data_IF_984891980401
#
_entry.id   IF_984891980401
#
_cell.length_a   1.000
_cell.length_b   1.000
_cell.length_c   1.000
_cell.angle_alpha   90.00
_cell.angle_beta   90.00
_cell.angle_gamma   90.00
#
_symmetry.space_group_name_H-M   'P 1'
#
loop_
_entity.id
_entity.type
_entity.pdbx_description
1 polymer ?
#
# COMPACT_ATOMS: atom_id res chain seq x y z
N UNK A 1 7.29 4.67 -1.79
CA UNK A 1 7.75 3.67 -0.64
C UNK A 1 6.68 2.30 -0.63
N UNK A 2 7.35 1.18 -0.49
CA UNK A 2 6.39 0.04 -0.29
C UNK A 2 5.66 0.21 1.13
N UNK A 3 4.64 -0.47 1.11
CA UNK A 3 4.00 -0.97 2.19
C UNK A 3 3.18 -2.25 2.52
N UNK A 4 3.56 -3.11 3.57
CA UNK A 4 3.07 -4.58 3.71
C UNK A 4 2.14 -5.16 4.62
N UNK A 5 1.22 -5.79 4.42
CA UNK A 5 0.12 -5.56 5.86
C UNK A 5 -0.86 -7.52 4.94
N UNK A 6 -1.03 -7.86 6.36
CA UNK A 6 -1.93 -9.09 6.27
C UNK A 6 -3.34 -8.18 6.38
N UNK A 7 -4.58 -8.69 5.60
CA UNK A 7 -5.77 -8.32 5.75
C UNK A 7 -7.28 -9.65 5.86
N UNK A 8 -7.14 -9.87 6.98
CA UNK A 8 -8.53 -10.46 6.97
C UNK A 8 -9.20 -10.86 5.84
N UNK A 9 -9.83 -12.06 5.62
CA UNK A 9 -10.92 -12.28 5.07
C UNK A 9 -12.39 -12.16 5.68
N UNK A 10 -12.65 -11.05 5.72
CA UNK A 10 -14.57 -11.16 6.31
C UNK A 10 -15.63 -12.12 5.54
N UNK A 11 -16.02 -13.45 5.49
CA UNK A 11 -16.79 -14.06 5.08
C UNK A 11 -18.66 -13.81 5.19
N UNK A 12 -18.33 -12.71 6.40
CA UNK A 12 -19.77 -12.74 7.19
C UNK A 12 -20.27 -11.43 6.50
N UNK A 13 -19.31 -10.26 6.25
CA UNK A 13 -19.54 -9.00 5.81
C UNK A 13 -18.38 -8.40 4.81
N UNK A 14 -18.80 -8.23 3.28
CA UNK A 14 -18.02 -7.70 2.26
C UNK A 14 -18.11 -6.31 1.85
N UNK A 15 -19.43 -5.85 2.75
CA UNK A 15 -19.74 -4.46 2.71
C UNK A 15 -18.56 -3.76 3.40
N UNK A 16 -18.25 -3.67 4.05
CA UNK A 16 -16.91 -3.06 5.32
C UNK A 16 -15.56 -3.78 4.74
N UNK A 17 -14.86 -2.95 4.79
CA UNK A 17 -13.92 -3.57 4.81
C UNK A 17 -13.00 -4.23 6.50
N UNK A 18 -12.30 -5.49 6.52
CA UNK A 18 -11.55 -6.16 7.70
C UNK A 18 -11.14 -5.73 8.25
N UNK A 19 -10.38 -6.01 9.81
CA UNK A 19 -9.39 -5.38 10.41
C UNK A 19 -8.12 -6.00 9.37
N UNK A 20 -6.85 -4.64 9.59
CA UNK A 20 -5.87 -4.27 9.26
C UNK A 20 -6.54 -4.11 7.23
N UNK A 21 -7.37 -3.85 6.84
CA UNK A 21 -7.48 -3.53 5.62
C UNK A 21 -7.47 -2.02 5.33
N UNK A 22 -6.89 -0.92 6.52
CA UNK A 22 -6.95 0.75 6.29
C UNK A 22 -6.25 0.87 5.64
N UNK A 23 -6.43 2.02 4.42
CA UNK A 23 -5.91 2.48 4.17
C UNK A 23 -4.86 3.78 3.62
N UNK A 24 -4.01 4.11 4.44
CA UNK A 24 -3.26 5.74 4.63
C UNK A 24 -2.18 5.93 4.29
N UNK A 25 -2.44 6.14 3.13
CA UNK A 25 -1.73 6.93 1.78
C UNK A 25 -1.12 8.47 1.95
N UNK A 26 -1.80 8.94 2.94
CA UNK A 26 -1.42 10.66 3.31
C UNK A 26 -0.39 9.89 4.61
N UNK A 27 -0.42 9.62 5.84
CA UNK A 27 0.26 9.00 6.42
C UNK A 27 1.48 7.99 5.93
N UNK A 28 1.06 7.18 4.66
CA UNK A 28 2.90 6.46 4.61
C UNK A 28 3.42 7.69 3.72
N UNK A 29 2.41 8.60 3.08
CA UNK A 29 3.58 9.45 2.57
C UNK A 29 4.29 10.76 3.62
N UNK A 30 3.61 11.13 4.83
CA UNK A 30 4.52 11.13 5.27
C UNK A 30 5.38 10.88 6.11
N UNK A 31 5.29 9.85 6.99
CA UNK A 31 6.36 8.53 6.57
C UNK A 31 7.38 8.48 5.52
N UNK A 32 7.37 8.21 4.52
CA UNK A 32 8.45 8.54 3.33
C UNK A 32 8.94 9.36 3.61
N UNK A 33 8.61 10.66 3.80
CA UNK A 33 9.66 11.87 4.11
C UNK A 33 10.59 11.76 5.43
N UNK A 34 9.80 11.01 6.50
CA UNK A 34 10.44 11.11 7.52
C UNK A 34 11.45 9.65 7.85
N UNK A 35 11.25 8.85 7.27
CA UNK A 35 12.14 7.22 7.33
C UNK A 35 13.13 7.89 5.77
N UNK A 36 13.16 8.33 4.93
CA UNK A 36 13.99 8.42 3.66
C UNK A 36 14.50 9.42 3.39
N UNK A 37 13.79 10.66 3.79
CA UNK A 37 13.99 12.06 3.56
C UNK A 37 14.64 13.09 4.42
N UNK A 38 14.94 12.16 5.73
CA UNK A 38 15.02 12.90 6.83
C UNK A 38 14.58 14.40 7.00
N UNK A 39 13.23 14.24 6.40
CA UNK A 39 11.93 15.67 6.58
C UNK A 39 11.00 15.44 7.18
N UNK A 40 10.81 16.06 8.38
CA UNK A 40 9.07 15.97 8.82
C UNK A 40 8.61 16.98 7.61
N UNK A 41 6.94 16.13 7.41
CA UNK A 41 5.95 16.90 6.79
C UNK A 41 4.97 16.44 7.71
N UNK A 42 3.57 17.68 7.35
CA UNK A 42 2.34 17.27 7.89
C UNK A 42 1.86 15.99 7.01
N UNK A 43 1.22 15.44 7.38
CA UNK A 43 0.18 14.51 6.70
C UNK A 43 -0.83 15.20 5.53
N UNK A 44 -0.48 14.77 4.41
CA UNK A 44 -1.15 15.83 3.24
C UNK A 44 -2.42 15.51 3.75
N UNK A 45 -3.48 16.66 2.59
CA UNK A 45 -4.64 16.27 2.58
C UNK A 45 -4.98 14.95 1.92
N UNK A 46 -6.84 14.68 1.92
CA UNK A 46 -6.94 13.69 1.24
C UNK A 46 -7.17 13.75 -0.26
N UNK A 47 -7.07 15.47 -0.55
CA UNK A 47 -7.40 15.74 -1.97
C UNK A 47 -6.09 15.43 -3.14
N UNK A 48 -4.69 15.57 -2.23
CA UNK A 48 -3.56 15.32 -2.52
C UNK A 48 -3.57 13.53 -3.18
N UNK A 49 -4.14 12.84 -2.77
CA UNK A 49 -4.28 11.22 -3.18
C UNK A 49 -4.54 10.75 -4.25
N UNK A 50 -3.99 10.10 -4.96
CA UNK A 50 -4.27 9.55 -5.93
C UNK A 50 -4.47 7.82 -6.42
N UNK A 51 -5.46 7.62 -6.86
CA UNK A 51 -5.66 5.97 -6.90
C UNK A 51 -4.67 5.73 -8.28
N UNK A 52 -3.66 5.06 -8.51
CA UNK A 52 -2.85 5.02 -9.98
C UNK A 52 -3.37 3.40 -10.60
N UNK A 53 -3.71 2.33 -9.58
CA UNK A 53 -3.87 1.13 -9.57
C UNK A 53 -4.86 0.26 -8.72
N UNK A 54 -5.97 0.36 -9.46
CA UNK A 54 -6.98 -0.47 -8.66
C UNK A 54 -6.35 -2.10 -8.24
N UNK A 55 -6.86 -2.72 -7.11
CA UNK A 55 -6.56 -4.19 -6.67
C UNK A 55 -7.35 -5.21 -8.08
N UNK A 56 -6.39 -6.11 -8.37
CA UNK A 56 -7.01 -7.30 -9.12
C UNK A 56 -7.86 -7.97 -8.51
N UNK A 57 -7.99 -7.75 -6.79
CA UNK A 57 -9.07 -9.11 -6.72
C UNK A 57 -9.82 -8.50 -5.24
N UNK A 58 -10.64 -7.30 -5.30
CA UNK A 58 -11.17 -6.42 -4.61
C UNK A 58 -11.27 -4.89 -5.01
N UNK A 59 -11.57 -4.40 -4.35
CA UNK A 59 -12.17 -2.70 -4.25
C UNK A 59 -11.50 -2.02 -3.53
N UNK A 60 -10.79 -0.76 -3.35
CA UNK A 60 -10.95 0.25 -2.69
C UNK A 60 -12.32 0.74 -2.35
N UNK A 61 -12.65 0.92 -0.89
CA UNK A 61 -13.71 1.76 -0.86
C UNK A 61 -13.56 2.97 0.22
N UNK A 62 -14.45 4.04 0.30
CA UNK A 62 -14.52 5.53 0.34
C UNK A 62 -15.23 5.44 1.57
N UNK A 63 -14.72 6.19 2.55
CA UNK A 63 -16.12 6.30 4.03
C UNK A 63 -15.40 7.75 4.43
N UNK A 64 -16.49 8.68 3.91
CA UNK A 64 -16.13 9.66 5.20
C UNK A 64 -16.99 9.74 6.51
N UNK A 65 -16.15 10.54 7.37
CA UNK A 65 -16.88 10.77 8.68
C UNK A 65 -17.65 11.94 8.83
N UNK A 66 -18.45 12.16 10.07
CA UNK A 66 -18.99 13.33 10.48
C UNK A 66 -17.87 14.62 10.70
N UNK A 67 -16.53 14.19 10.87
CA UNK A 67 -15.43 14.69 11.28
C UNK A 67 -14.80 15.62 9.89
N UNK A 68 -15.50 14.91 9.24
CA UNK A 68 -14.55 15.22 7.63
C UNK A 68 -13.94 14.45 6.97
N UNK A 69 -13.04 13.31 7.91
CA UNK A 69 -12.06 12.62 7.72
C UNK A 69 -12.60 11.49 6.39
N UNK A 70 -11.78 11.25 5.56
CA UNK A 70 -11.82 10.65 4.25
C UNK A 70 -11.02 9.71 5.39
N UNK A 71 -11.63 7.93 5.22
CA UNK A 71 -10.65 6.29 4.94
C UNK A 71 -10.97 6.23 4.05
N UNK A 72 -9.76 5.48 3.87
CA UNK A 72 -10.04 4.35 2.58
C UNK A 72 -10.09 2.88 3.50
N UNK A 73 -10.41 1.80 2.62
CA UNK A 73 -10.32 0.32 3.51
C UNK A 73 -10.56 -0.14 1.87
N UNK A 74 -9.88 -1.44 2.08
CA UNK A 74 -9.96 -2.34 0.67
C UNK A 74 -11.18 -3.57 1.60
N UNK A 75 -11.67 -4.34 0.28
CA UNK A 75 -12.70 -5.50 0.42
C UNK A 75 -12.11 -6.03 -0.72
N UNK A 76 -11.74 -7.04 -0.22
CA UNK A 76 -11.32 -8.56 -0.97
C UNK A 76 -12.57 -8.67 -2.13
N UNK A 77 -12.67 -9.78 -3.08
CA UNK A 77 -13.32 -10.33 -3.79
C UNK A 77 -13.79 -11.74 -2.97
N UNK A 78 -15.06 -11.66 -2.84
CA UNK A 78 -15.76 -13.15 -2.43
C UNK A 78 -15.09 -14.27 -2.60
N UNK A 79 -14.42 -15.22 -1.41
CA UNK A 79 -13.60 -16.57 -1.50
C UNK A 79 -12.13 -15.53 -1.95
N UNK A 80 -11.83 -14.83 -2.34
CA UNK A 80 -10.22 -14.29 -2.68
C UNK A 80 -9.11 -14.63 -1.09
N UNK A 81 -8.02 -15.04 -1.44
CA UNK A 81 -6.92 -15.58 -0.10
C UNK A 81 -5.97 -15.24 -0.93
N UNK A 82 -4.87 -14.42 -0.96
CA UNK A 82 -3.60 -14.47 -1.49
C UNK A 82 -3.17 -13.13 -1.47
N UNK A 83 -2.11 -12.68 -2.53
CA UNK A 83 -1.54 -11.44 -2.82
C UNK A 83 -2.13 -10.82 -3.31
N UNK A 84 -2.46 -9.36 -3.09
CA UNK A 84 -3.30 -8.36 -4.21
C UNK A 84 -2.18 -6.86 -3.96
N UNK A 85 -2.55 -5.89 -4.99
CA UNK A 85 -1.58 -5.11 -4.47
C UNK A 85 -2.51 -3.25 -5.24
N UNK A 86 -2.09 -2.68 -4.69
CA UNK A 86 -2.73 -0.87 -4.76
C UNK A 86 -1.58 -0.49 -4.94
N UNK A 87 -2.03 0.94 -5.72
CA UNK A 87 -0.68 1.91 -6.07
C UNK A 87 -1.30 3.37 -6.29
N UNK A 88 -0.93 4.07 -5.48
CA UNK A 88 -0.97 5.31 -4.79
C UNK A 88 0.06 6.46 -5.52
N UNK A 89 -0.81 7.56 -5.83
CA UNK A 89 0.02 9.08 -5.55
C UNK A 89 -0.37 9.61 -4.40
N UNK A 90 0.80 9.94 -3.95
CA UNK A 90 1.02 11.18 -3.31
C UNK A 90 1.64 12.93 -3.54
N UNK A 91 0.56 13.95 -3.68
CA UNK A 91 1.14 15.22 -3.73
C UNK A 91 1.56 15.53 -2.29
N UNK A 92 2.55 15.91 -1.75
CA UNK A 92 3.36 16.13 -0.55
C UNK A 92 4.29 17.77 -0.74
N UNK A 93 3.50 18.77 -0.45
CA UNK A 93 4.35 20.18 -1.14
C UNK A 93 4.86 20.59 -2.20
N UNK A 94 4.55 19.59 -3.28
CA UNK A 94 4.95 19.56 -5.07
C UNK A 94 5.46 18.76 -5.15
N UNK A 95 6.26 17.89 -4.06
CA UNK A 95 6.51 16.18 -4.62
C UNK A 95 5.52 15.09 -4.25
N UNK A 96 5.83 14.57 -5.36
CA UNK A 96 5.12 13.04 -5.71
C UNK A 96 5.49 12.01 -5.32
N UNK A 97 5.13 11.63 -4.12
CA UNK A 97 5.34 10.41 -3.79
C UNK A 97 4.78 9.37 -4.01
N UNK A 98 5.42 7.71 -4.90
CA UNK A 98 4.58 6.81 -5.41
C UNK A 98 4.45 5.53 -4.01
N UNK A 99 3.33 5.11 -3.86
CA UNK A 99 3.29 4.69 -2.66
C UNK A 99 2.57 3.15 -3.32
N UNK A 100 3.11 1.70 -3.07
CA UNK A 100 2.96 0.36 -3.29
C UNK A 100 2.48 -0.20 -2.11
N UNK A 101 1.26 -0.42 -2.25
CA UNK A 101 0.76 -1.54 -1.09
C UNK A 101 0.88 -3.16 -1.82
N UNK A 102 1.58 -4.12 -1.02
CA UNK A 102 0.88 -5.16 -0.91
C UNK A 102 0.05 -5.85 -0.13
N UNK A 103 -0.94 -6.24 -0.51
CA UNK A 103 -2.26 -7.00 0.83
C UNK A 103 -2.02 -8.36 0.58
N UNK A 104 -1.97 -8.97 1.67
CA UNK A 104 -1.57 -10.16 2.03
C UNK A 104 -2.54 -10.95 2.40
N UNK A 105 -4.36 -11.27 1.81
CA UNK A 105 -5.52 -11.97 1.99
C UNK A 105 -5.57 -12.69 2.44
N UNK A 106 -5.58 -13.17 4.12
CA UNK A 106 -5.78 -14.69 4.83
C UNK A 106 -6.95 -14.62 5.53
N UNK A 107 -7.25 -16.01 5.31
CA UNK A 107 -8.46 -16.32 6.96
C UNK A 107 -7.61 -16.59 8.25
N UNK A 108 -6.47 -15.85 8.47
CA UNK A 108 -5.92 -15.79 9.82
C UNK A 108 -5.58 -14.54 10.24
N UNK A 109 -6.70 -14.06 11.54
CA UNK A 109 -6.82 -13.10 11.69
C UNK A 109 -6.02 -12.54 12.55
N UNK A 110 -5.48 -11.14 11.71
CA UNK A 110 -3.78 -10.31 12.06
C UNK A 110 -4.47 -9.15 12.86
N UNK A 111 -5.88 -8.79 13.59
CA UNK A 111 -5.60 -8.16 14.84
C UNK A 111 -5.33 -8.34 16.22
N UNK A 112 -3.84 -8.54 15.98
CA UNK A 112 -3.15 -8.56 17.23
C UNK A 112 -2.51 -9.91 17.78
N UNK A 113 -3.20 -11.33 16.38
CA UNK A 113 -1.99 -12.72 16.93
C UNK A 113 -1.31 -12.87 16.14
N UNK A 114 -1.26 -12.05 14.66
CA UNK A 114 -0.03 -12.48 13.77
C UNK A 114 0.55 -11.04 13.62
N UNK A 115 1.66 -11.03 13.60
CA UNK A 115 2.54 -9.65 13.64
C UNK A 115 2.46 -9.68 11.93
N UNK A 116 2.03 -8.54 11.08
CA UNK A 116 2.04 -8.27 9.78
C UNK A 116 3.22 -8.71 9.09
N UNK A 117 4.91 -9.39 10.24
CA UNK A 117 6.05 -9.52 9.69
C UNK A 117 5.67 -10.81 9.13
N UNK A 118 5.12 -11.49 9.59
CA UNK A 118 4.69 -13.07 9.41
C UNK A 118 4.54 -13.07 7.55
N UNK A 119 3.78 -12.08 7.20
CA UNK A 119 3.11 -12.16 5.69
C UNK A 119 4.08 -11.72 4.89
N UNK A 120 4.73 -10.31 5.43
CA UNK A 120 5.82 -9.55 5.14
C UNK A 120 7.39 -10.13 5.18
N UNK A 121 7.22 -10.95 5.91
CA UNK A 121 9.28 -11.64 5.21
C UNK A 121 10.12 -11.24 4.67
N UNK A 122 9.38 -11.47 3.10
CA UNK A 122 10.26 -10.74 2.13
C UNK A 122 10.35 -9.70 1.88
N UNK A 123 9.75 -8.60 1.94
CA UNK A 123 9.59 -7.47 1.54
C UNK A 123 10.08 -6.45 3.10
N UNK A 124 9.82 -6.97 3.81
CA UNK A 124 9.41 -6.10 5.65
C UNK A 124 7.99 -5.46 4.87
N UNK A 125 7.57 -4.99 6.04
CA UNK A 125 6.04 -4.29 5.87
C UNK A 125 5.96 -2.35 5.49
N UNK A 126 7.48 -2.14 5.34
CA UNK A 126 8.03 -0.73 4.66
C UNK A 126 9.30 -1.14 4.03
N UNK A 127 9.35 -0.79 2.79
CA UNK A 127 10.29 -0.41 2.22
C UNK A 127 10.46 1.08 1.03
N UNK A 128 11.72 1.51 1.03
CA UNK A 128 12.31 2.47 -0.21
C UNK A 128 11.89 1.93 -1.42
N UNK A 129 11.62 2.45 -2.06
CA UNK A 129 10.87 1.65 -3.72
C UNK A 129 12.36 2.55 -4.22
N UNK A 130 13.40 1.59 -4.83
CA UNK A 130 14.63 1.77 -5.46
C UNK A 130 13.74 2.75 -6.76
N UNK A 131 13.86 4.00 -7.43
CA UNK A 131 13.72 4.14 -8.83
C UNK A 131 14.27 3.33 -9.41
N UNK A 132 13.70 2.34 -10.38
CA UNK A 132 14.33 1.30 -11.15
C UNK A 132 15.41 2.29 -11.89
N UNK A 133 16.56 2.42 -11.63
CA UNK A 133 17.52 3.00 -12.34
C UNK A 133 18.57 1.65 -12.73
N UNK A 134 18.35 0.25 -11.73
CA UNK A 134 19.22 -0.39 -11.45
C UNK A 134 18.39 -1.88 -12.51
N UNK A 135 17.81 -1.64 -13.41
CA UNK A 135 17.69 -3.39 -14.21
C UNK A 135 18.96 -3.45 -14.48
N UNK A 136 19.66 -5.15 -14.20
CA UNK A 136 20.93 -5.18 -14.96
C UNK A 136 20.91 -4.80 -16.30
N UNK A 137 21.83 -4.30 -16.53
CA UNK A 137 21.92 -3.83 -18.14
C UNK A 137 22.46 -5.35 -18.47
N UNK A 138 21.67 -5.70 -19.22
CA UNK A 138 22.40 -7.24 -20.30
C UNK A 138 23.41 -6.58 -20.75
N UNK A 139 24.56 -7.97 -21.03
CA UNK A 139 25.96 -7.44 -21.19
C UNK A 139 25.83 -7.06 -22.87
N UNK A 140 26.26 -5.54 -23.21
CA UNK A 140 26.57 -4.94 -24.33
C UNK A 140 27.36 -6.12 -25.00
N UNK A 141 26.78 -7.12 -25.63
CA UNK A 141 27.87 -8.40 -26.56
C UNK A 141 28.31 -7.45 -27.73
N UNK A 142 29.89 -7.31 -27.78
CA UNK A 142 30.48 -6.52 -28.72
C UNK A 142 30.99 -7.36 -29.92
N UNK A 143 30.40 -7.95 -30.35
CA UNK A 143 30.92 -9.05 -31.49
C UNK A 143 29.66 -9.04 -32.62
N UNK A 144 29.61 -7.84 -33.55
CA UNK A 144 29.47 -7.81 -35.28
C UNK A 144 29.94 -6.58 -35.40
N UNK A 145 31.25 -6.48 -36.22
CA UNK A 145 31.70 -6.17 -37.05
C UNK A 145 32.04 -7.27 -38.78
#
# INVERSE_FOLDING_TARGET
>A
MGVCFGVDYNPVDQQYPALGAGLGPEYSAATYFGLYEKRIVNQPPSANVELVEQPKHGKVIYSKYDDGTLRRGYIPDPGYLGDDKIVFKVNVDGQVVRLVYLLKVTNVVTGGQVSHDVFCKKTGTQWKISSDSDSPQAPIDPTTL
#
